data_IF_036977298698
#
_entry.id   IF_036977298698
#
_cell.length_a   1.000
_cell.length_b   1.000
_cell.length_c   1.000
_cell.angle_alpha   90.00
_cell.angle_beta   90.00
_cell.angle_gamma   90.00
#
_symmetry.space_group_name_H-M   'P 1'
#
loop_
_entity.id
_entity.type
_entity.pdbx_description
1 polymer ?
#
# COMPACT_ATOMS: atom_id res chain seq x y z
N UNK A 1 -10.26 29.66 -7.59
CA UNK A 1 -11.45 28.60 -8.19
C UNK A 1 -11.71 28.13 -6.54
N UNK A 2 -12.57 27.75 -6.02
CA UNK A 2 -12.90 26.89 -5.05
C UNK A 2 -13.13 25.65 -5.32
N UNK A 3 -12.12 24.39 -4.27
CA UNK A 3 -12.14 23.29 -5.01
C UNK A 3 -13.12 22.66 -3.51
N UNK A 4 -13.87 21.37 -3.95
CA UNK A 4 -14.84 21.07 -2.54
C UNK A 4 -14.39 19.57 -2.98
N UNK A 5 -14.17 18.75 -2.28
CA UNK A 5 -14.28 17.25 -1.84
C UNK A 5 -15.20 16.81 -1.40
N UNK A 6 -16.01 15.46 -1.70
CA UNK A 6 -16.76 14.71 -1.26
C UNK A 6 -16.35 13.47 -0.92
N UNK A 7 -16.22 12.40 -0.09
CA UNK A 7 -15.44 11.26 -0.65
C UNK A 7 -15.83 10.37 0.42
N UNK A 8 -15.79 8.69 0.30
CA UNK A 8 -15.89 7.95 1.26
C UNK A 8 -14.65 6.82 1.38
N UNK A 9 -14.39 6.38 2.45
CA UNK A 9 -12.64 5.48 2.48
C UNK A 9 -13.53 4.27 3.43
N UNK A 10 -13.28 3.09 2.83
CA UNK A 10 -13.66 2.05 3.45
C UNK A 10 -11.86 1.29 3.58
N UNK A 11 -11.20 0.65 4.80
CA UNK A 11 -10.21 -0.01 5.30
C UNK A 11 -10.57 -1.59 5.64
N UNK A 12 -10.29 -2.42 5.56
CA UNK A 12 -10.48 -3.93 5.45
C UNK A 12 -9.17 -4.69 6.38
N UNK A 13 -8.82 -4.98 7.29
CA UNK A 13 -7.94 -5.62 7.84
C UNK A 13 -8.59 -7.19 8.90
N UNK A 14 -8.88 -8.43 7.74
CA UNK A 14 -9.36 -9.35 8.58
C UNK A 14 -8.34 -10.58 8.31
N UNK A 15 -8.21 -11.48 9.24
CA UNK A 15 -7.52 -12.83 9.18
C UNK A 15 -8.47 -14.22 9.19
N UNK A 16 -9.50 -14.41 7.99
CA UNK A 16 -10.18 -14.91 7.77
C UNK A 16 -9.74 -17.05 8.58
N UNK A 17 -8.43 -16.71 8.01
CA UNK A 17 -8.27 -18.10 8.40
C UNK A 17 -6.47 -18.04 8.67
N UNK A 18 -6.32 -18.84 9.57
CA UNK A 18 -4.55 -18.51 10.64
C UNK A 18 -3.73 -18.67 9.34
N UNK A 19 -3.69 -18.69 7.74
CA UNK A 19 -2.90 -19.12 7.20
C UNK A 19 -3.02 -17.66 6.49
N UNK A 20 -3.80 -16.72 6.24
CA UNK A 20 -4.54 -15.76 5.16
C UNK A 20 -4.85 -14.47 6.12
N UNK A 21 -4.41 -13.42 5.47
CA UNK A 21 -4.19 -12.08 5.85
C UNK A 21 -4.71 -11.34 4.93
N UNK A 22 -5.99 -10.55 5.25
CA UNK A 22 -6.55 -9.56 4.00
C UNK A 22 -6.05 -8.19 4.74
N UNK A 23 -5.46 -7.05 3.49
CA UNK A 23 -5.47 -5.73 3.97
C UNK A 23 -5.98 -5.09 2.82
N UNK A 24 -7.28 -4.42 3.12
CA UNK A 24 -8.15 -3.66 1.41
C UNK A 24 -7.99 -2.41 2.09
N UNK A 25 -7.65 -1.58 0.76
CA UNK A 25 -8.61 0.14 1.40
C UNK A 25 -9.14 0.06 -0.30
N UNK A 26 -10.25 0.96 0.21
CA UNK A 26 -11.28 1.70 -1.01
C UNK A 26 -11.18 3.20 -1.05
N UNK A 27 -11.24 3.66 -1.68
CA UNK A 27 -11.23 4.91 -1.55
C UNK A 27 -11.86 5.85 -3.02
N UNK A 28 -12.82 6.22 -2.61
CA UNK A 28 -14.06 6.90 -3.80
C UNK A 28 -14.06 8.58 -3.16
N UNK A 29 -13.88 8.87 -4.68
CA UNK A 29 -14.24 11.13 -4.09
C UNK A 29 -14.95 11.87 -5.21
N UNK A 30 -15.65 12.75 -5.25
CA UNK A 30 -15.88 13.44 -6.02
C UNK A 30 -15.37 14.79 -6.31
N UNK A 31 -14.29 14.94 -7.19
CA UNK A 31 -13.71 15.75 -7.19
C UNK A 31 -14.48 17.16 -8.15
N UNK A 32 -14.45 18.19 -7.42
CA UNK A 32 -15.76 19.49 -8.54
C UNK A 32 -14.68 20.74 -8.26
N UNK A 33 -14.22 21.24 -9.14
CA UNK A 33 -13.45 22.23 -9.56
C UNK A 33 -14.39 23.19 -10.32
N UNK A 34 -15.03 24.58 -9.11
CA UNK A 34 -15.42 25.65 -9.42
C UNK A 34 -14.35 26.68 -10.08
N UNK A 35 -14.93 26.98 -11.54
CA UNK A 35 -14.23 28.22 -12.90
C UNK A 35 -14.27 29.39 -12.21
N UNK A 36 -12.93 30.08 -12.07
CA UNK A 36 -13.10 31.56 -11.86
C UNK A 36 -13.30 31.82 -14.00
N UNK A 37 -14.14 33.06 -13.46
CA UNK A 37 -14.92 33.56 -14.31
C UNK A 37 -14.77 33.48 -15.89
N UNK A 38 -15.27 32.43 -16.81
CA UNK A 38 -15.24 32.41 -18.07
C UNK A 38 -14.77 30.62 -18.29
N UNK A 39 -14.71 30.13 -17.49
CA UNK A 39 -14.00 28.70 -17.64
C UNK A 39 -15.23 27.32 -17.28
N UNK A 40 -15.73 26.66 -18.21
CA UNK A 40 -16.23 25.65 -17.15
C UNK A 40 -16.16 24.54 -16.00
N UNK A 41 -17.27 24.98 -15.45
CA UNK A 41 -16.58 23.86 -14.23
C UNK A 41 -16.03 22.15 -14.67
N UNK A 42 -15.12 22.10 -13.86
CA UNK A 42 -14.39 19.96 -14.02
C UNK A 42 -15.04 19.87 -12.87
N UNK A 43 -15.67 18.37 -13.23
CA UNK A 43 -16.08 17.74 -12.57
C UNK A 43 -15.46 16.06 -12.75
N UNK A 44 -15.15 15.25 -11.83
CA UNK A 44 -14.50 13.72 -11.78
C UNK A 44 -14.67 12.93 -10.61
N UNK A 45 -15.14 11.85 -10.84
CA UNK A 45 -15.52 10.70 -10.05
C UNK A 45 -14.11 9.86 -9.51
N UNK A 46 -13.48 9.67 -8.59
CA UNK A 46 -12.35 9.26 -8.61
C UNK A 46 -12.67 7.92 -7.66
N UNK A 47 -12.31 6.54 -8.29
CA UNK A 47 -11.76 5.66 -7.10
C UNK A 47 -10.13 5.15 -7.42
N UNK A 48 -9.83 4.53 -6.18
CA UNK A 48 -8.55 3.42 -5.85
C UNK A 48 -8.83 2.14 -5.07
N UNK A 49 -8.06 1.42 -5.40
CA UNK A 49 -7.63 0.13 -4.75
C UNK A 49 -6.72 -0.14 -4.48
N UNK A 50 -6.89 -0.89 -3.11
CA UNK A 50 -5.44 -1.31 -2.61
C UNK A 50 -5.85 -2.50 -2.15
N UNK A 51 -5.67 -3.67 -2.48
CA UNK A 51 -5.81 -4.84 -2.33
C UNK A 51 -4.46 -5.95 -1.73
N UNK A 52 -4.50 -6.02 -0.67
CA UNK A 52 -2.92 -6.65 -0.13
C UNK A 52 -3.69 -7.69 0.72
N UNK A 53 -3.12 -8.99 -0.07
CA UNK A 53 -2.96 -10.77 0.34
C UNK A 53 -1.66 -11.43 0.78
N UNK A 54 -1.83 -11.97 2.12
CA UNK A 54 -0.43 -12.45 2.79
C UNK A 54 -1.28 -13.62 2.74
N UNK A 55 -0.47 -14.82 2.51
CA UNK A 55 -0.41 -15.98 2.93
C UNK A 55 0.70 -16.94 3.47
N UNK A 56 0.16 -17.55 4.70
CA UNK A 56 1.00 -17.99 5.32
C UNK A 56 1.34 -19.60 5.07
N UNK A 57 2.44 -20.19 4.68
CA UNK A 57 2.84 -21.56 4.74
C UNK A 57 3.84 -22.42 5.41
N UNK A 58 4.32 -22.94 5.71
CA UNK A 58 5.50 -23.81 6.63
C UNK A 58 6.42 -22.93 6.18
N UNK A 59 6.69 -21.75 6.72
CA UNK A 59 8.16 -21.23 7.33
C UNK A 59 7.88 -20.54 5.62
N UNK A 60 7.17 -20.64 4.73
CA UNK A 60 7.04 -19.56 3.69
C UNK A 60 5.94 -18.33 3.47
N UNK A 61 5.72 -17.22 3.33
CA UNK A 61 5.05 -16.24 2.55
C UNK A 61 4.67 -15.56 1.05
N UNK A 62 3.64 -15.89 1.18
CA UNK A 62 3.18 -15.54 -0.31
C UNK A 62 2.81 -13.91 -0.20
N UNK A 63 2.36 -13.65 -0.71
CA UNK A 63 2.01 -11.98 -0.39
C UNK A 63 1.63 -11.65 -2.48
N UNK A 64 0.37 -11.29 -2.38
CA UNK A 64 -0.17 -10.21 -3.80
C UNK A 64 -0.92 -8.92 -3.59
N UNK A 65 -0.49 -8.18 -3.94
CA UNK A 65 -0.24 -6.99 -3.79
C UNK A 65 -1.41 -6.44 -4.98
N UNK A 66 -2.54 -5.71 -5.05
CA UNK A 66 -3.38 -5.16 -6.54
C UNK A 66 -3.23 -3.98 -5.90
N UNK A 67 -3.07 -2.95 -7.32
CA UNK A 67 -3.30 -1.01 -6.92
C UNK A 67 -3.53 -1.04 -8.12
N UNK A 68 -4.84 -0.06 -7.82
CA UNK A 68 -5.66 0.00 -9.16
C UNK A 68 -5.99 1.94 -8.23
N UNK A 69 -6.17 2.66 -10.09
CA UNK A 69 -6.62 4.46 -9.57
C UNK A 69 -6.82 4.88 -11.07
N UNK A 70 -8.39 5.38 -10.60
CA UNK A 70 -8.90 5.75 -12.07
C UNK A 70 -8.88 6.87 -12.82
N UNK A 71 -8.81 7.74 -13.85
CA UNK A 71 -8.28 8.70 -14.28
C UNK A 71 -9.03 9.48 -13.31
N UNK A 72 -8.22 10.87 -13.04
CA UNK A 72 -8.85 12.05 -12.48
C UNK A 72 -8.73 13.29 -13.29
N UNK A 73 -9.67 14.48 -13.40
CA UNK A 73 -8.95 15.60 -13.74
C UNK A 73 -8.47 16.56 -13.01
N UNK A 74 -7.64 16.99 -13.47
CA UNK A 74 -6.70 18.17 -12.58
C UNK A 74 -7.24 19.74 -12.76
N UNK A 75 -6.79 20.63 -12.45
CA UNK A 75 -7.29 21.73 -12.97
C UNK A 75 -6.66 22.19 -14.13
N UNK A 76 -5.44 21.50 -14.71
CA UNK A 76 -4.67 21.92 -15.66
C UNK A 76 -4.89 20.73 -17.02
N UNK A 77 -5.38 19.36 -16.68
CA UNK A 77 -5.83 18.89 -17.72
C UNK A 77 -6.10 17.09 -16.76
N UNK A 78 -5.44 16.13 -16.91
CA UNK A 78 -5.83 15.14 -16.78
C UNK A 78 -5.02 14.17 -16.24
N UNK A 79 -5.43 12.72 -15.31
CA UNK A 79 -4.29 11.72 -15.49
C UNK A 79 -4.90 10.54 -16.18
N UNK A 80 -4.23 9.71 -16.54
CA UNK A 80 -4.76 8.44 -16.90
C UNK A 80 -4.80 7.19 -15.69
N UNK A 81 -5.42 6.31 -15.70
CA UNK A 81 -5.70 5.28 -14.97
C UNK A 81 -4.36 4.31 -14.72
N UNK A 82 -4.49 3.47 -13.77
CA UNK A 82 -3.21 2.64 -13.35
C UNK A 82 -3.35 1.42 -12.83
N UNK A 83 -3.08 0.23 -13.12
CA UNK A 83 -3.35 -1.17 -12.54
C UNK A 83 -1.75 -1.45 -12.44
N UNK A 84 -1.57 -2.58 -11.27
CA UNK A 84 -0.66 -2.84 -10.78
C UNK A 84 -0.37 -4.12 -10.00
N UNK A 85 -0.19 -5.35 -10.36
CA UNK A 85 -0.07 -6.20 -9.59
C UNK A 85 1.76 -6.67 -9.07
N UNK A 86 2.02 -6.88 -7.74
CA UNK A 86 3.23 -7.06 -7.21
C UNK A 86 2.97 -8.10 -6.46
N UNK A 87 3.76 -8.91 -7.04
CA UNK A 87 4.07 -10.69 -6.16
C UNK A 87 5.20 -10.58 -5.43
N UNK A 88 5.26 -11.32 -4.35
CA UNK A 88 5.98 -11.72 -3.72
C UNK A 88 5.75 -13.20 -2.60
N UNK A 89 7.48 -13.82 -2.58
CA UNK A 89 7.84 -14.96 -2.38
C UNK A 89 8.50 -15.42 -0.79
N UNK A 90 8.30 -15.22 0.41
CA UNK A 90 9.58 -15.12 1.35
C UNK A 90 9.65 -16.78 1.65
N UNK A 91 10.45 -16.94 1.61
CA UNK A 91 11.11 -18.36 2.47
C UNK A 91 11.82 -18.33 3.10
N UNK A 92 11.61 -18.84 4.78
CA UNK A 92 12.88 -18.65 5.82
C UNK A 92 13.48 -20.49 5.92
N UNK A 93 14.73 -20.75 6.02
CA UNK A 93 14.84 -21.84 6.49
C UNK A 93 15.86 -21.87 8.00
N UNK A 94 16.14 -23.04 8.67
CA UNK A 94 17.18 -23.41 9.56
C UNK A 94 16.78 -21.85 10.84
N UNK A 95 15.38 -22.03 10.96
CA UNK A 95 15.47 -21.40 12.58
C UNK A 95 15.59 -19.62 11.62
N UNK A 96 15.08 -19.45 10.52
CA UNK A 96 15.80 -18.01 10.06
C UNK A 96 16.85 -17.62 9.58
N UNK A 97 18.03 -18.76 10.06
CA UNK A 97 19.15 -18.06 9.53
C UNK A 97 19.46 -17.90 7.88
N UNK A 98 18.77 -18.68 7.37
CA UNK A 98 18.88 -18.08 5.96
C UNK A 98 17.50 -17.79 5.24
N UNK A 99 17.23 -16.85 4.50
CA UNK A 99 16.00 -16.08 3.80
C UNK A 99 16.45 -15.79 2.59
N UNK A 100 15.32 -16.52 1.72
CA UNK A 100 15.19 -16.42 0.34
C UNK A 100 13.98 -15.49 -0.29
N UNK A 101 14.19 -14.46 -0.46
CA UNK A 101 13.06 -13.40 -1.17
C UNK A 101 13.09 -13.44 -2.41
N UNK A 102 11.78 -13.43 -3.36
CA UNK A 102 11.87 -13.67 -4.70
C UNK A 102 10.60 -12.67 -5.09
N UNK A 103 10.87 -11.52 -5.91
CA UNK A 103 9.83 -10.13 -5.60
C UNK A 103 9.36 -10.14 -7.58
N UNK A 104 7.92 -10.09 -7.79
CA UNK A 104 8.28 -9.66 -8.96
C UNK A 104 6.78 -8.31 -9.14
N UNK A 105 7.52 -7.22 -9.33
CA UNK A 105 6.75 -5.89 -9.99
C UNK A 105 6.44 -5.58 -10.83
N UNK A 106 5.11 -5.11 -10.64
CA UNK A 106 4.04 -5.50 -12.11
C UNK A 106 4.16 -6.55 -12.92
N UNK A 107 3.35 -7.72 -12.37
CA UNK A 107 3.41 -8.71 -13.57
C UNK A 107 2.23 -8.75 -14.75
N UNK A 108 1.71 -7.63 -14.22
CA UNK A 108 0.75 -7.37 -15.76
C UNK A 108 1.26 -6.28 -16.66
N UNK A 109 2.71 -5.81 -16.58
CA UNK A 109 3.01 -4.88 -17.28
C UNK A 109 1.97 -3.24 -17.39
N UNK A 110 1.09 -3.70 -16.29
CA UNK A 110 0.35 -1.95 -16.83
C UNK A 110 0.36 -0.82 -15.68
N UNK A 111 1.24 -0.48 -15.49
CA UNK A 111 1.90 0.02 -14.39
C UNK A 111 2.45 1.73 -15.00
N UNK A 112 2.29 1.30 -16.38
CA UNK A 112 2.75 2.97 -16.90
C UNK A 112 1.36 4.45 -16.56
N UNK A 113 1.81 4.85 -16.84
CA UNK A 113 1.35 6.99 -16.36
C UNK A 113 0.99 7.58 -17.53
N UNK A 114 -0.04 8.01 -17.24
CA UNK A 114 -0.12 9.09 -18.64
C UNK A 114 -0.74 10.59 -18.04
N UNK A 115 -0.20 11.68 -18.11
CA UNK A 115 -0.58 12.88 -17.77
C UNK A 115 -0.96 14.08 -18.73
N UNK A 116 -1.87 14.49 -19.25
CA UNK A 116 -2.34 15.41 -20.03
C UNK A 116 -2.52 16.64 -19.32
N UNK A 117 -1.86 17.52 -20.09
CA UNK A 117 -2.08 19.51 -19.89
C UNK A 117 -2.55 20.24 -20.50
N UNK A 118 -3.03 20.83 -20.35
CA UNK A 118 -3.78 21.91 -21.55
C UNK A 118 -3.72 23.38 -20.72
N UNK A 119 -3.11 24.28 -21.89
CA UNK A 119 -2.90 25.70 -21.68
C UNK A 119 -3.34 26.61 -22.65
N UNK A 120 -3.81 27.92 -22.32
CA UNK A 120 -4.38 28.91 -23.84
C UNK A 120 -3.85 28.53 -25.09
N UNK A 121 -2.14 28.14 -25.07
CA UNK A 121 -1.98 27.97 -26.45
C UNK A 121 -0.96 26.78 -26.53
N UNK A 122 -1.34 25.68 -25.87
CA UNK A 122 -0.15 24.20 -25.93
C UNK A 122 -1.39 23.09 -25.36
N UNK A 123 -1.10 22.00 -26.23
CA UNK A 123 -1.30 20.59 -24.88
C UNK A 123 0.03 20.46 -24.52
N UNK A 124 0.23 19.18 -23.80
CA UNK A 124 1.71 18.62 -23.11
C UNK A 124 1.11 17.10 -23.45
N UNK A 125 1.60 15.47 -23.35
CA UNK A 125 1.26 14.70 -23.23
C UNK A 125 2.62 13.95 -22.27
N UNK A 126 2.70 13.36 -20.91
CA UNK A 126 3.73 12.91 -20.55
C UNK A 126 3.15 11.58 -20.27
N UNK A 127 4.22 10.40 -20.86
CA UNK A 127 3.95 9.37 -20.81
C UNK A 127 4.91 8.69 -19.44
N UNK A 128 4.73 8.21 -17.82
CA UNK A 128 5.66 7.26 -17.33
C UNK A 128 5.82 6.12 -17.59
N UNK A 129 6.39 5.71 -18.44
CA UNK A 129 6.79 4.33 -18.46
C UNK A 129 7.51 3.40 -17.00
N UNK A 130 7.47 2.36 -17.22
CA UNK A 130 8.09 2.00 -16.27
C UNK A 130 8.26 0.39 -16.54
N UNK A 131 9.70 0.42 -16.45
CA UNK A 131 10.41 -1.07 -16.74
C UNK A 131 9.17 -1.93 -15.67
N UNK A 132 9.11 -2.95 -16.84
CA UNK A 132 7.79 -3.97 -16.26
C UNK A 132 7.63 -5.26 -16.98
N UNK A 133 7.32 -6.27 -16.37
CA UNK A 133 8.01 -6.70 -15.19
C UNK A 133 9.16 -7.02 -14.58
N UNK A 134 9.27 -6.33 -13.20
CA UNK A 134 10.70 -6.79 -12.70
C UNK A 134 10.63 -7.49 -11.93
N UNK A 135 11.85 -8.52 -12.21
CA UNK A 135 11.92 -9.48 -11.01
C UNK A 135 12.97 -9.46 -10.02
N UNK A 136 13.38 -9.64 -9.08
CA UNK A 136 14.18 -9.04 -8.03
C UNK A 136 14.53 -10.43 -7.09
N UNK A 137 15.49 -11.20 -6.55
CA UNK A 137 15.69 -12.32 -5.75
C UNK A 137 16.74 -11.42 -4.68
N UNK A 138 16.56 -11.95 -3.62
CA UNK A 138 17.34 -11.67 -2.55
C UNK A 138 17.49 -12.75 -1.81
N UNK A 139 19.06 -12.87 -1.19
CA UNK A 139 19.66 -13.86 -0.22
C UNK A 139 19.67 -13.19 1.07
N UNK A 140 19.83 -13.64 2.22
CA UNK A 140 20.31 -13.32 3.44
C UNK A 140 20.34 -14.15 4.44
N UNK A 141 21.53 -13.97 4.81
CA UNK A 141 22.05 -15.10 5.97
C UNK A 141 22.21 -14.43 7.48
N UNK A 142 21.07 -14.55 8.43
CA UNK A 142 21.66 -14.38 9.64
C UNK A 142 22.30 -14.82 10.72
N UNK A 143 23.54 -14.46 11.62
CA UNK A 143 24.14 -15.24 12.08
C UNK A 143 24.02 -14.57 13.76
N UNK A 144 22.77 -14.50 14.39
CA UNK A 144 22.59 -13.78 14.93
C UNK A 144 22.23 -14.78 15.90
N UNK A 145 22.85 -15.07 17.04
CA UNK A 145 22.46 -16.18 18.74
C UNK A 145 21.90 -15.45 19.29
N UNK A 146 21.01 -14.26 19.78
CA UNK A 146 20.27 -13.59 20.93
C UNK A 146 19.52 -14.48 21.42
N UNK A 147 19.71 -14.95 22.53
CA UNK A 147 18.39 -16.35 23.40
C UNK A 147 18.04 -14.69 24.00
N UNK A 148 17.00 -14.01 23.97
CA UNK A 148 16.27 -13.31 25.14
C UNK A 148 16.57 -13.95 26.51
N UNK A 149 17.21 -13.63 27.39
CA UNK A 149 17.64 -14.09 28.73
C UNK A 149 15.69 -13.11 29.57
N UNK A 150 15.20 -14.02 29.54
CA UNK A 150 13.71 -13.52 30.37
C UNK A 150 14.52 -13.22 31.81
N UNK A 151 14.39 -11.73 31.90
CA UNK A 151 14.69 -11.26 33.63
C UNK A 151 13.10 -12.01 33.74
N UNK A 152 12.99 -12.43 34.98
CA UNK A 152 12.11 -12.68 35.89
C UNK A 152 11.94 -11.22 36.33
N UNK A 153 10.97 -10.37 36.60
CA UNK A 153 11.11 -9.25 37.38
C UNK A 153 10.32 -9.98 38.89
N UNK A 154 10.66 -9.90 39.96
CA UNK A 154 10.25 -10.47 41.26
C UNK A 154 9.05 -9.28 41.20
N UNK A 155 7.62 -9.70 41.56
CA UNK A 155 6.65 -9.31 41.78
C UNK A 155 7.15 -8.71 43.14
N UNK A 156 7.22 -7.58 43.54
CA UNK A 156 7.01 -6.81 44.33
C UNK A 156 5.88 -7.26 45.67
N UNK A 157 6.12 -7.92 46.73
CA UNK A 157 5.18 -8.18 47.77
C UNK A 157 4.34 -6.53 48.41
N UNK A 158 3.08 -6.69 48.43
CA UNK A 158 2.62 -6.11 48.55
C UNK A 158 2.44 -5.38 50.18
N UNK A 159 2.65 -3.91 50.43
CA UNK A 159 3.28 -3.62 51.15
C UNK A 159 2.25 -3.77 52.71
N UNK A 160 2.69 -4.16 53.59
CA UNK A 160 1.84 -4.45 54.92
C UNK A 160 1.23 -2.73 55.40
N UNK A 161 0.36 -2.47 55.73
CA UNK A 161 -0.53 -0.85 56.06
C UNK A 161 -0.02 -1.00 57.70
N UNK A 162 1.00 -0.20 58.18
CA UNK A 162 0.49 0.01 59.62
C UNK A 162 -0.10 1.39 59.78
N UNK A 163 -0.52 0.92 60.91
CA UNK A 163 -1.74 1.59 61.69
C UNK A 163 -1.02 2.38 62.74
N UNK A 164 -0.84 3.39 62.85
CA UNK A 164 -0.21 4.52 63.70
C UNK A 164 -0.99 4.91 64.92
N UNK A 165 -1.42 5.01 65.65
CA UNK A 165 -1.87 5.32 67.10
C UNK A 165 -1.72 6.86 67.27
#
# INVERSE_FOLDING_TARGET
>A
GTARSLGAELSLNLTPFRFYNIYWTADLYRYRLEGVEGESPKESFNWSLRLSNEFRFGGARFQANLRYYSPTVTSQGDRGDFLTLDLALKKSFFDRKLNFVLQARDVLGTGDREFTSEGTDFTSHVLFDRKSPFLMAQISYNFNNFRKYKKEIPQEEEGEDYEIY
#
